data_IF_979274682212
#
_entry.id   IF_979274682212
#
_cell.length_a   1.000
_cell.length_b   1.000
_cell.length_c   1.000
_cell.angle_alpha   90.00
_cell.angle_beta   90.00
_cell.angle_gamma   90.00
#
_symmetry.space_group_name_H-M   'P 1'
#
loop_
_entity.id
_entity.type
_entity.pdbx_description
1 polymer ?
#
# COMPACT_ATOMS: atom_id res chain seq x y z
N UNK A 1 16.38 -16.44 6.20
CA UNK A 1 15.01 -16.02 5.78
C UNK A 1 14.11 -15.00 6.64
N UNK A 2 13.52 -14.31 5.95
CA UNK A 2 12.78 -12.75 6.67
C UNK A 2 11.52 -13.20 7.12
N UNK A 3 10.74 -13.29 8.50
CA UNK A 3 9.34 -14.09 8.62
C UNK A 3 8.65 -12.72 8.40
N UNK A 4 7.67 -12.65 8.27
CA UNK A 4 6.08 -12.37 8.09
C UNK A 4 6.40 -11.00 8.81
N UNK A 5 6.71 -10.91 10.55
CA UNK A 5 6.84 -10.15 11.13
C UNK A 5 8.00 -9.25 11.23
N UNK A 6 9.14 -9.94 10.68
CA UNK A 6 10.27 -8.99 10.60
C UNK A 6 10.06 -7.51 9.10
N UNK A 7 9.62 -8.76 7.86
CA UNK A 7 8.91 -8.26 7.12
C UNK A 7 8.35 -7.53 7.37
N UNK A 8 7.22 -7.10 7.90
CA UNK A 8 6.07 -6.60 8.49
C UNK A 8 6.63 -4.83 9.04
N UNK A 9 7.15 -5.38 10.18
CA UNK A 9 7.82 -4.25 11.20
C UNK A 9 8.91 -3.30 9.81
N UNK A 10 9.63 -3.63 9.09
CA UNK A 10 10.68 -3.05 8.23
C UNK A 10 9.97 -2.25 7.59
N UNK A 11 8.80 -3.28 6.66
CA UNK A 11 7.84 -2.07 5.24
C UNK A 11 7.35 -1.10 6.43
N UNK A 12 6.51 -1.56 7.58
CA UNK A 12 5.76 -0.20 7.31
C UNK A 12 6.80 1.14 8.47
N UNK A 13 7.61 0.50 8.79
CA UNK A 13 8.83 1.49 9.11
C UNK A 13 9.36 2.67 8.12
N UNK A 14 9.68 1.75 6.84
CA UNK A 14 9.83 2.36 5.86
C UNK A 14 8.34 3.52 5.10
N UNK A 15 7.17 2.62 5.26
CA UNK A 15 5.92 3.50 5.08
C UNK A 15 5.42 4.87 6.06
N UNK A 16 6.03 4.67 7.47
CA UNK A 16 6.04 5.66 8.10
C UNK A 16 6.60 6.85 8.27
N UNK A 17 8.05 6.40 7.16
CA UNK A 17 8.87 7.62 6.78
C UNK A 17 8.81 8.08 5.76
N UNK A 18 7.97 7.64 4.93
CA UNK A 18 7.97 8.44 3.51
C UNK A 18 8.51 7.57 2.47
N UNK A 19 8.93 6.57 2.60
CA UNK A 19 9.89 5.71 1.87
C UNK A 19 8.44 4.26 1.19
N UNK A 20 7.73 5.00 0.38
CA UNK A 20 6.95 4.09 0.04
C UNK A 20 7.61 3.45 -1.50
N UNK A 21 8.33 4.02 -2.24
CA UNK A 21 8.66 3.11 -3.00
C UNK A 21 9.72 2.20 -2.36
N UNK A 22 10.84 2.85 -1.49
CA UNK A 22 11.39 1.63 -1.36
C UNK A 22 11.00 0.24 -0.70
N UNK A 23 9.92 0.79 0.16
CA UNK A 23 9.26 -0.24 0.76
C UNK A 23 8.70 -1.51 -0.10
N UNK A 24 7.90 -0.86 -1.20
CA UNK A 24 7.48 -1.51 -2.81
C UNK A 24 8.63 -2.69 -3.23
N UNK A 25 10.12 -1.73 -3.16
CA UNK A 25 10.94 -2.57 -4.12
C UNK A 25 11.37 -3.30 -3.74
N UNK A 26 11.76 -3.34 -1.88
CA UNK A 26 12.32 -4.28 -1.37
C UNK A 26 11.61 -5.24 -1.17
N UNK A 27 10.03 -5.41 -0.83
CA UNK A 27 9.46 -6.42 -0.54
C UNK A 27 8.29 -7.19 -1.10
N UNK A 28 7.72 -6.31 -2.30
CA UNK A 28 6.89 -6.63 -3.33
C UNK A 28 7.48 -7.88 -4.14
N UNK A 29 6.89 -8.78 -4.25
CA UNK A 29 7.00 -9.85 -4.94
C UNK A 29 6.75 -9.48 -6.60
N UNK A 30 7.53 -10.40 -7.56
CA UNK A 30 7.25 -10.12 -8.88
C UNK A 30 5.76 -9.72 -9.36
N UNK A 31 5.19 -11.13 -8.81
CA UNK A 31 3.50 -11.02 -8.99
C UNK A 31 2.96 -10.72 -8.37
N UNK A 32 3.43 -9.97 -7.44
CA UNK A 32 2.13 -9.33 -6.29
C UNK A 32 0.77 -9.39 -7.42
N UNK A 33 -0.71 -9.24 -6.70
CA UNK A 33 -1.60 -8.20 -7.42
C UNK A 33 -1.89 -7.91 -6.01
N UNK A 34 -2.62 -6.55 -6.34
CA UNK A 34 -3.05 -5.41 -6.16
C UNK A 34 -4.58 -5.13 -6.16
N UNK A 35 -5.17 -5.30 -4.80
CA UNK A 35 -6.62 -5.01 -5.15
C UNK A 35 -7.17 -4.00 -4.35
N UNK A 36 -8.14 -2.74 -5.18
CA UNK A 36 -8.81 -1.57 -4.54
C UNK A 36 -10.06 -1.75 -4.60
N UNK A 37 -10.68 -0.48 -3.44
CA UNK A 37 -12.22 -0.71 -3.53
C UNK A 37 -12.77 0.08 -5.03
N UNK A 38 -12.46 0.24 -5.51
CA UNK A 38 -12.91 1.21 -7.16
C UNK A 38 -13.21 0.40 -8.01
N UNK A 39 -13.88 0.78 -9.23
CA UNK A 39 -14.38 -0.13 -10.74
C UNK A 39 -12.85 1.11 -11.26
N UNK A 40 -12.59 0.16 -12.31
CA UNK A 40 -12.03 0.57 -13.35
C UNK A 40 -10.56 -0.03 -13.60
N UNK A 41 -9.27 0.77 -14.12
CA UNK A 41 -8.87 0.06 -14.32
C UNK A 41 -7.41 -0.40 -13.30
N UNK A 42 -7.38 0.28 -12.74
CA UNK A 42 -7.11 -0.06 -11.04
C UNK A 42 -7.59 -0.42 -10.35
N UNK A 43 -8.94 -1.39 -10.04
CA UNK A 43 -9.50 -1.86 -9.59
C UNK A 43 -8.64 -3.34 -9.07
N UNK A 44 -8.02 -4.16 -10.03
CA UNK A 44 -6.86 -5.15 -9.83
C UNK A 44 -6.01 -4.91 -10.77
N UNK A 45 -4.59 -5.02 -10.23
CA UNK A 45 -3.37 -4.65 -10.74
C UNK A 45 -2.09 -5.71 -10.61
N UNK A 46 -2.00 -6.38 -11.26
CA UNK A 46 -1.64 -7.64 -11.86
C UNK A 46 0.07 -7.66 -11.63
N UNK A 47 1.13 -7.71 -11.11
CA UNK A 47 2.71 -7.44 -11.43
C UNK A 47 3.51 -6.44 -10.54
N UNK A 48 4.72 -6.58 -10.18
CA UNK A 48 5.17 -5.75 -9.54
C UNK A 48 5.26 -3.71 -10.29
N UNK A 49 5.55 -4.02 -11.95
CA UNK A 49 5.29 -3.01 -12.21
C UNK A 49 3.90 -2.68 -12.54
N UNK A 50 2.85 -2.91 -12.70
CA UNK A 50 1.58 -2.76 -12.22
C UNK A 50 1.27 -1.94 -11.16
N UNK A 51 1.63 -2.56 -10.11
CA UNK A 51 1.69 -1.99 -8.65
C UNK A 51 2.59 -0.62 -8.70
N UNK A 52 3.62 -0.33 -9.06
CA UNK A 52 4.22 0.37 -9.28
C UNK A 52 3.50 2.13 -9.87
N UNK A 53 2.83 1.61 -11.08
CA UNK A 53 2.40 2.35 -12.20
C UNK A 53 1.29 3.29 -11.39
N UNK A 54 0.58 1.91 -10.18
CA UNK A 54 -0.82 2.33 -10.05
C UNK A 54 -0.36 3.40 -8.90
N UNK A 55 0.57 3.41 -7.79
CA UNK A 55 0.93 3.95 -7.07
C UNK A 55 2.03 5.35 -7.37
N UNK A 56 2.53 5.63 -8.83
CA UNK A 56 2.77 7.00 -9.34
C UNK A 56 1.91 7.25 -9.85
N UNK A 57 0.44 6.83 -10.22
CA UNK A 57 -0.82 7.57 -10.78
C UNK A 57 -1.41 8.12 -9.71
N UNK A 58 -1.23 7.55 -8.31
CA UNK A 58 -2.07 7.69 -7.29
C UNK A 58 -0.98 9.06 -6.84
N UNK A 59 -0.32 9.29 -7.23
CA UNK A 59 0.99 10.47 -6.45
C UNK A 59 0.83 11.71 -7.47
N UNK A 60 0.85 11.22 -8.44
CA UNK A 60 0.41 12.47 -9.57
C UNK A 60 -1.09 12.91 -9.61
N UNK A 61 -2.04 12.47 -9.18
CA UNK A 61 -3.12 12.63 -9.34
C UNK A 61 -4.18 13.42 -8.30
N UNK A 62 -3.43 12.95 -7.11
CA UNK A 62 -3.64 13.96 -5.54
C UNK A 62 -2.66 14.99 -4.70
N UNK A 63 -2.65 15.87 -4.13
CA UNK A 63 -2.39 16.82 -3.54
C UNK A 63 -2.21 15.96 -2.39
N UNK A 64 -1.37 15.44 -1.59
CA UNK A 64 -1.49 14.92 0.10
C UNK A 64 -0.82 16.38 0.93
N UNK A 65 -1.87 16.04 1.69
CA UNK A 65 -1.90 17.51 2.66
C UNK A 65 -1.14 16.57 4.39
N UNK A 66 -1.96 15.10 4.54
CA UNK A 66 -1.05 14.09 5.50
C UNK A 66 -1.68 12.43 5.34
N UNK A 67 -0.53 12.20 5.67
CA UNK A 67 -0.47 10.77 5.54
C UNK A 67 0.01 10.24 6.56
N UNK A 68 -0.96 9.16 7.53
CA UNK A 68 -0.09 8.23 8.80
C UNK A 68 -0.34 6.99 8.47
N UNK A 69 0.86 6.55 9.08
CA UNK A 69 0.71 4.85 8.88
C UNK A 69 0.49 4.24 10.76
N UNK A 70 -0.43 3.41 10.63
CA UNK A 70 -0.48 2.65 11.98
C UNK A 70 -0.58 0.90 11.89
N UNK A 71 0.36 0.50 12.64
CA UNK A 71 0.79 -0.96 12.95
C UNK A 71 2.20 -1.56 12.55
N UNK A 72 2.70 -2.29 12.19
CA UNK A 72 1.74 -3.67 11.86
C UNK A 72 0.88 -4.56 12.76
N UNK A 73 -0.31 -5.07 12.67
CA UNK A 73 -1.09 -5.77 13.14
C UNK A 73 -1.03 -7.14 12.14
N UNK A 74 -0.26 -8.11 13.14
CA UNK A 74 -0.15 -9.33 13.03
C UNK A 74 -0.67 -10.54 12.71
N UNK A 75 -1.03 -11.55 11.77
CA UNK A 75 -2.00 -12.80 12.03
C UNK A 75 -1.18 -13.46 11.05
N UNK A 76 -0.45 -14.72 11.25
CA UNK A 76 0.09 -15.91 10.34
C UNK A 76 1.29 -15.10 9.34
N UNK A 77 1.03 -15.22 8.62
CA UNK A 77 1.64 -15.21 6.94
C UNK A 77 0.85 -13.52 6.24
N UNK A 78 0.16 -12.96 7.40
CA UNK A 78 -0.71 -11.67 6.59
C UNK A 78 -0.56 -10.89 7.72
N UNK A 79 -0.44 -8.85 7.60
CA UNK A 79 -0.53 -8.02 8.15
C UNK A 79 -1.33 -7.02 7.98
N UNK A 80 -2.25 -6.40 8.71
CA UNK A 80 -2.78 -5.24 8.64
C UNK A 80 -2.12 -3.75 8.88
N UNK A 81 -2.29 -2.48 8.15
CA UNK A 81 -1.81 -1.83 8.34
C UNK A 81 -3.41 -0.65 7.86
N UNK A 82 -3.35 0.49 9.59
CA UNK A 82 -4.22 1.52 8.88
C UNK A 82 -3.58 2.87 8.74
N UNK A 83 -4.20 3.40 7.59
CA UNK A 83 -3.77 4.56 7.02
C UNK A 83 -4.67 5.94 7.56
N UNK A 84 -4.36 6.81 7.37
CA UNK A 84 -4.94 8.05 7.35
C UNK A 84 -4.74 8.76 6.58
N UNK A 85 -5.50 9.35 5.52
CA UNK A 85 -5.12 10.14 4.33
C UNK A 85 -5.85 11.29 4.21
N UNK A 86 -5.40 12.54 3.85
CA UNK A 86 -6.07 13.89 3.56
C UNK A 86 -5.48 14.63 2.41
N UNK A 87 -5.94 14.30 1.15
CA UNK A 87 -5.93 14.53 0.05
C UNK A 87 -6.74 15.55 -0.69
N UNK A 88 -6.60 16.48 -1.85
CA UNK A 88 -7.19 17.33 -2.60
C UNK A 88 -6.65 15.83 -4.03
N UNK A 89 -7.55 15.80 -4.49
CA UNK A 89 -8.10 15.61 -6.14
C UNK A 89 -8.06 16.33 -6.87
N UNK A 90 -6.43 16.40 -7.52
CA UNK A 90 -6.18 17.62 -8.44
C UNK A 90 -7.28 17.91 -9.56
N UNK A 91 -8.35 16.66 -10.40
CA UNK A 91 -8.87 17.20 -11.45
C UNK A 91 -10.10 17.71 -11.12
N UNK A 92 -10.78 17.53 -9.88
CA UNK A 92 -11.74 17.86 -9.29
C UNK A 92 -11.77 18.56 -8.29
N UNK A 93 -10.45 19.31 -7.53
CA UNK A 93 -10.65 20.39 -6.31
C UNK A 93 -11.05 19.17 -5.31
N UNK A 94 -11.60 18.21 -5.38
CA UNK A 94 -12.19 17.94 -3.84
C UNK A 94 -11.24 17.33 -2.49
N UNK A 95 -11.62 17.84 -1.45
CA UNK A 95 -10.78 17.16 -0.35
C UNK A 95 -11.36 16.24 -0.12
N UNK A 96 -10.81 15.23 -0.05
CA UNK A 96 -10.88 13.78 1.07
C UNK A 96 -9.92 13.59 2.10
N UNK A 97 -10.80 13.23 2.85
CA UNK A 97 -10.37 12.54 4.83
C UNK A 97 -10.87 11.21 4.52
N UNK A 98 -9.78 10.39 4.93
CA UNK A 98 -10.65 9.09 4.76
C UNK A 98 -9.74 8.36 5.37
N UNK A 99 -10.06 6.90 5.93
CA UNK A 99 -9.37 5.95 6.23
C UNK A 99 -9.69 5.27 5.78
N UNK A 100 -7.86 4.12 6.08
CA UNK A 100 -8.17 2.42 4.90
C UNK A 100 -7.47 2.04 5.49
N UNK A 101 -7.92 0.66 5.28
CA UNK A 101 -7.19 -0.64 5.85
C UNK A 101 -6.00 -1.48 4.85
N UNK A 102 -5.25 -1.46 4.74
CA UNK A 102 -4.31 -2.21 3.88
C UNK A 102 -4.20 -3.70 4.41
N UNK A 103 -4.20 -5.03 3.67
CA UNK A 103 -4.37 -6.06 4.37
C UNK A 103 -3.21 -6.72 3.39
N UNK A 104 -2.19 -7.38 3.89
CA UNK A 104 -0.46 -7.59 2.94
C UNK A 104 -0.88 -8.96 3.69
N UNK A 105 -0.44 -10.32 2.26
CA UNK A 105 0.00 -11.50 2.23
C UNK A 105 1.32 -11.64 2.02
N UNK A 106 2.36 -12.41 2.81
CA UNK A 106 3.81 -12.42 2.73
C UNK A 106 3.97 -14.05 2.50
N UNK A 107 4.59 -14.57 1.36
CA UNK A 107 5.19 -15.95 0.96
C UNK A 107 6.55 -15.45 0.25
N UNK A 108 7.48 -16.72 1.57
CA UNK A 108 9.16 -16.80 0.83
C UNK A 108 9.32 -15.33 1.52
N UNK A 109 9.22 -14.45 2.40
CA UNK A 109 10.04 -13.14 2.47
C UNK A 109 9.35 -12.26 1.67
N UNK A 110 8.13 -12.26 0.50
CA UNK A 110 7.55 -11.28 -0.54
C UNK A 110 6.29 -11.13 0.17
N UNK A 111 5.71 -9.57 -0.71
CA UNK A 111 4.54 -9.58 -0.33
C UNK A 111 3.96 -9.88 -1.56
N UNK A 112 3.07 -10.91 -1.78
CA UNK A 112 2.44 -11.68 -3.14
C UNK A 112 0.80 -10.77 -2.95
N UNK A 113 0.36 -10.46 -2.09
CA UNK A 113 -0.94 -9.24 -2.33
C UNK A 113 -1.27 -8.62 -1.19
N UNK A 114 -2.01 -7.27 -2.03
CA UNK A 114 -2.01 -6.30 -1.06
C UNK A 114 -3.48 -6.25 -1.25
N UNK A 115 -3.96 -5.85 -0.46
CA UNK A 115 -5.88 -5.54 -0.49
C UNK A 115 -5.93 -3.92 0.25
N UNK A 116 -6.94 -3.15 -0.48
CA UNK A 116 -7.01 -2.04 0.42
C UNK A 116 -8.71 -2.18 0.75
N UNK A 117 -9.28 -1.54 1.80
CA UNK A 117 -10.59 -1.43 2.32
C UNK A 117 -10.74 0.22 3.11
N UNK A 118 -11.14 0.56 2.18
CA UNK A 118 -12.30 1.99 2.73
C UNK A 118 -13.51 2.09 2.12
#
# INVERSE_FOLDING_TARGET
MTSTAELATDFVALLKDGRHDEAASAYNADEIVSYENMPGPMEVCRGKEAVRQKGEWWVANHELHEFTTEGPYLNGEQFAVTFYVDVTVKESGERRKMHEVGLYTVKEGKIVEERFFY
#
